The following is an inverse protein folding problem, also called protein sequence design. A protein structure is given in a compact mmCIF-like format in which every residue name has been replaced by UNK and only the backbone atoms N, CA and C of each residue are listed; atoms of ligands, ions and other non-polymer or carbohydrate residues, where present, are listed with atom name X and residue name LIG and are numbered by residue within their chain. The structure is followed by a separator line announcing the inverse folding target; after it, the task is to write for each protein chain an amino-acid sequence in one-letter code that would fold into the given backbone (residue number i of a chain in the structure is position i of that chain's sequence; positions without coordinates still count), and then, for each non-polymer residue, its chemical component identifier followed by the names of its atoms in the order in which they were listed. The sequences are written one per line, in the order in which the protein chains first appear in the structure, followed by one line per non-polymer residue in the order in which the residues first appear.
data_IF_492966962359
#
_entry.id   IF_492966962359
#
_cell.length_a   1.000
_cell.length_b   1.000
_cell.length_c   1.000
_cell.angle_alpha   90.00
_cell.angle_beta   90.00
_cell.angle_gamma   90.00
#
_symmetry.space_group_name_H-M   'P 1'
#
loop_
_entity.id
_entity.type
_entity.pdbx_description
1 polymer ?
#
# COMPACT_ATOMS: atom_id res chain seq x y z
N UNK A 1 13.94 12.82 -7.33
CA UNK A 1 14.47 13.83 -6.28
C UNK A 1 13.52 13.08 -5.18
N UNK A 2 13.61 12.86 -3.57
CA UNK A 2 12.13 12.95 -2.47
C UNK A 2 11.48 14.00 -2.11
N UNK A 3 10.40 13.67 -2.14
CA UNK A 3 9.78 15.91 -1.45
C UNK A 3 10.27 15.80 -0.55
N UNK A 4 10.20 16.67 0.07
CA UNK A 4 10.44 17.25 1.62
C UNK A 4 9.09 17.73 2.03
N UNK A 5 8.00 17.32 1.68
CA UNK A 5 6.80 17.28 2.11
C UNK A 5 5.83 17.07 1.36
N UNK A 6 4.59 17.30 1.69
CA UNK A 6 3.01 17.40 1.15
C UNK A 6 2.03 18.93 1.84
N UNK A 7 2.19 19.39 0.68
CA UNK A 7 0.74 20.68 1.28
C UNK A 7 -0.18 19.91 1.00
N UNK A 8 -1.68 20.99 1.25
CA UNK A 8 -2.72 20.77 0.74
C UNK A 8 -3.59 19.68 0.75
N UNK A 9 -3.02 18.54 2.16
CA UNK A 9 -3.29 17.32 1.70
C UNK A 9 -4.76 17.57 2.84
N UNK A 10 -5.94 16.77 2.93
CA UNK A 10 -6.77 16.11 3.69
C UNK A 10 -6.47 15.45 4.37
N UNK A 11 -6.42 15.09 6.13
CA UNK A 11 -5.98 14.14 6.41
C UNK A 11 -7.56 13.43 7.36
N UNK A 12 -7.34 11.70 7.35
CA UNK A 12 -8.37 11.91 8.28
C UNK A 12 -8.26 11.63 10.34
N UNK A 13 -8.94 12.12 10.79
CA UNK A 13 -8.53 12.08 12.37
C UNK A 13 -8.12 10.52 12.70
N UNK A 14 -7.45 10.35 13.49
CA UNK A 14 -7.00 8.93 13.96
C UNK A 14 -8.11 8.66 14.66
N UNK A 15 -8.80 9.09 15.03
CA UNK A 15 -9.78 9.15 17.01
C UNK A 15 -11.43 8.42 15.97
N UNK A 16 -12.01 9.03 15.42
CA UNK A 16 -13.24 9.21 14.61
C UNK A 16 -13.34 8.68 13.12
N UNK A 17 -12.04 8.11 12.38
CA UNK A 17 -12.09 8.22 10.84
C UNK A 17 -13.17 9.09 10.00
N UNK A 18 -12.92 10.32 10.38
CA UNK A 18 -13.74 11.26 9.84
C UNK A 18 -12.67 12.23 9.34
N UNK A 19 -12.82 12.70 7.97
CA UNK A 19 -12.04 14.22 7.27
C UNK A 19 -11.77 14.95 8.78
N UNK A 20 -10.00 14.95 8.89
CA UNK A 20 -10.17 16.32 9.91
C UNK A 20 -10.14 17.84 8.78
N UNK A 21 -10.69 18.38 9.86
CA UNK A 21 -11.24 19.76 9.15
C UNK A 21 -9.94 20.96 8.56
N UNK A 22 -10.39 21.03 7.40
CA UNK A 22 -8.90 22.16 6.62
C UNK A 22 -7.96 21.45 5.97
N UNK A 23 -7.33 21.88 5.44
CA UNK A 23 -5.95 21.44 4.71
C UNK A 23 -4.81 21.56 6.07
N UNK A 24 -3.84 20.60 5.64
CA UNK A 24 -2.89 20.28 5.99
C UNK A 24 -1.82 20.11 5.55
N UNK A 25 -0.46 20.23 5.96
CA UNK A 25 0.96 20.42 5.75
C UNK A 25 1.59 19.09 6.22
N UNK A 26 3.00 18.17 5.61
CA UNK A 26 3.09 17.00 6.33
C UNK A 26 4.42 17.56 5.46
N UNK A 27 5.07 17.21 7.05
CA UNK A 27 6.70 17.26 6.26
C UNK A 27 7.78 16.13 6.40
N UNK A 28 8.62 15.90 5.64
CA UNK A 28 9.66 15.01 6.10
C UNK A 28 11.10 15.18 6.25
N UNK A 29 11.60 14.80 7.10
CA UNK A 29 12.96 14.35 7.12
C UNK A 29 13.63 12.98 6.53
N UNK A 30 14.60 13.25 5.58
CA UNK A 30 14.73 11.72 5.15
C UNK A 30 13.43 11.33 4.78
N UNK A 31 12.74 9.72 5.63
CA UNK A 31 12.08 9.17 5.49
C UNK A 31 11.08 9.03 6.80
N UNK A 32 11.08 10.26 7.17
CA UNK A 32 10.23 10.15 8.90
C UNK A 32 9.21 11.56 8.80
N UNK A 33 8.09 11.35 8.65
CA UNK A 33 7.45 12.44 8.97
C UNK A 33 7.81 13.31 10.31
N UNK A 34 8.53 14.44 10.22
CA UNK A 34 8.87 15.51 11.09
C UNK A 34 7.89 16.52 11.42
N UNK A 35 6.80 16.69 10.81
CA UNK A 35 5.92 18.12 11.23
C UNK A 35 4.42 17.45 10.54
N UNK A 36 3.04 17.86 10.97
CA UNK A 36 2.02 17.87 10.56
C UNK A 36 1.50 19.08 11.20
N UNK A 37 1.09 20.13 10.13
CA UNK A 37 0.40 21.34 10.57
C UNK A 37 -0.52 21.73 9.71
N UNK A 38 -1.91 22.21 10.50
CA UNK A 38 -2.98 22.98 9.93
C UNK A 38 -2.76 23.93 9.31
N UNK A 39 -2.89 24.02 8.18
CA UNK A 39 -3.17 25.07 7.15
C UNK A 39 -4.12 26.30 7.86
N UNK A 40 -3.53 27.42 7.75
CA UNK A 40 -4.12 28.72 8.48
C UNK A 40 -5.65 28.91 7.89
N UNK A 41 -5.72 28.64 6.47
CA UNK A 41 -6.93 29.20 5.61
C UNK A 41 -7.23 27.54 5.24
N UNK A 42 -8.74 27.78 4.51
CA UNK A 42 -9.37 26.66 3.39
C UNK A 42 -9.39 26.46 2.39
N UNK A 43 -8.16 27.72 1.83
CA UNK A 43 -8.29 27.62 0.48
C UNK A 43 -6.63 26.72 0.33
N UNK A 44 -6.20 25.90 -0.82
CA UNK A 44 -4.84 25.35 -1.52
C UNK A 44 -3.81 26.78 -1.47
N UNK A 45 -2.96 26.57 -1.19
CA UNK A 45 -1.65 27.21 -0.68
C UNK A 45 -0.75 26.95 -2.19
N UNK A 46 -0.02 27.51 -2.61
CA UNK A 46 0.62 27.20 -3.47
C UNK A 46 1.80 26.51 -3.43
N UNK A 47 2.30 25.11 -3.80
CA UNK A 47 3.12 24.10 -3.33
C UNK A 47 4.54 24.38 -3.16
N UNK A 48 5.42 25.10 -1.82
CA UNK A 48 6.46 25.25 -2.03
C UNK A 48 7.59 24.48 -3.09
N UNK A 49 8.88 24.75 -2.99
CA UNK A 49 9.80 24.01 -4.27
C UNK A 49 9.80 22.80 -3.39
N UNK A 50 10.25 21.64 -3.90
CA UNK A 50 10.08 20.37 -3.48
C UNK A 50 9.16 19.41 -2.58
N UNK A 51 8.03 19.80 -2.45
CA UNK A 51 7.03 19.65 -2.28
C UNK A 51 6.05 18.79 -2.98
N UNK A 52 5.09 18.30 -2.56
CA UNK A 52 4.19 17.78 -3.68
C UNK A 52 2.81 18.32 -3.00
N UNK A 53 1.96 18.71 -4.06
CA UNK A 53 0.65 19.31 -3.55
C UNK A 53 -0.55 18.19 -4.06
N UNK A 54 -0.75 17.84 -2.73
CA UNK A 54 -1.80 17.18 -2.85
C UNK A 54 -3.31 17.21 -3.47
N UNK A 55 -3.91 18.49 -3.93
CA UNK A 55 -4.80 19.40 -4.40
C UNK A 55 -6.39 18.70 -3.39
N UNK A 56 -6.10 19.06 -2.10
CA UNK A 56 -7.05 18.13 -1.35
C UNK A 56 -7.50 16.58 -2.05
N UNK A 57 -6.52 15.95 -2.35
CA UNK A 57 -6.19 14.91 -1.77
C UNK A 57 -6.08 14.17 -0.17
N UNK A 58 -6.67 13.10 0.00
CA UNK A 58 -6.95 12.23 1.17
C UNK A 58 -5.74 11.61 0.92
N UNK A 59 -4.94 12.27 2.04
CA UNK A 59 -3.46 11.77 2.42
C UNK A 59 -3.38 10.76 4.03
N UNK A 60 -3.38 9.55 3.75
CA UNK A 60 -3.56 8.45 4.69
C UNK A 60 -1.82 7.56 4.90
N UNK A 61 -1.86 6.94 5.88
CA UNK A 61 -0.73 6.10 6.40
C UNK A 61 -0.56 4.82 4.95
N UNK A 62 0.40 4.69 4.55
CA UNK A 62 0.52 3.47 3.96
C UNK A 62 -0.50 2.05 4.91
N UNK A 63 -1.00 1.46 3.68
CA UNK A 63 -2.09 0.34 3.98
C UNK A 63 -0.84 -1.11 4.50
N UNK A 64 -1.25 -1.48 5.39
CA UNK A 64 -0.26 -2.59 6.22
C UNK A 64 -1.28 -3.96 5.49
N UNK A 65 -0.59 -4.70 4.53
CA UNK A 65 -1.08 -6.46 4.47
C UNK A 65 -0.98 -7.27 5.61
N UNK A 66 -1.56 -7.47 6.63
CA UNK A 66 -1.22 -8.51 7.96
C UNK A 66 -0.92 -9.76 7.53
N UNK A 67 -1.35 -10.23 6.11
CA UNK A 67 -1.15 -11.88 6.09
C UNK A 67 -1.42 -11.50 4.85
N UNK A 68 -0.20 -11.92 4.21
CA UNK A 68 -0.04 -12.69 2.70
C UNK A 68 1.12 -13.50 2.63
N UNK A 69 0.77 -14.22 1.41
CA UNK A 69 1.15 -15.91 1.12
C UNK A 69 2.15 -15.54 -0.65
N UNK A 70 3.21 -14.83 -0.25
CA UNK A 70 4.38 -14.20 -1.14
C UNK A 70 4.59 -15.74 -1.62
N UNK A 71 4.61 -17.04 -1.73
CA UNK A 71 4.88 -18.48 -2.05
C UNK A 71 3.65 -18.19 -3.12
N UNK A 72 2.60 -18.74 -2.77
CA UNK A 72 1.02 -18.65 -3.87
C UNK A 72 0.98 -17.27 -4.30
N UNK A 73 1.47 -16.15 -4.33
CA UNK A 73 1.62 -14.85 -5.25
C UNK A 73 1.32 -15.31 -6.27
N UNK A 74 0.40 -14.79 -7.08
CA UNK A 74 0.50 -15.11 -9.00
C UNK A 74 0.56 -16.77 -9.12
N UNK A 75 0.21 -17.97 -8.60
CA UNK A 75 0.19 -18.89 -8.73
C UNK A 75 -1.09 -19.37 -9.13
N UNK A 76 -1.78 -18.71 -9.44
CA UNK A 76 -3.85 -19.35 -9.66
C UNK A 76 -3.37 -20.14 -10.86
N UNK A 77 -3.15 -19.88 -11.69
CA UNK A 77 -2.72 -20.22 -13.26
C UNK A 77 -1.76 -21.62 -13.31
N UNK A 78 -1.24 -22.15 -11.81
CA UNK A 78 -0.51 -23.28 -12.14
C UNK A 78 -1.02 -24.63 -10.89
N UNK A 79 -2.15 -24.07 -10.80
CA UNK A 79 -2.66 -24.84 -9.91
C UNK A 79 -4.31 -25.07 -10.40
N UNK A 80 -4.60 -26.58 -10.38
CA UNK A 80 -5.88 -27.01 -11.17
C UNK A 80 -7.22 -26.31 -10.31
N UNK A 81 -8.24 -26.42 -10.80
CA UNK A 81 -9.60 -25.69 -10.01
C UNK A 81 -9.99 -26.44 -9.40
N UNK A 82 -10.40 -25.90 -8.13
CA UNK A 82 -10.79 -26.43 -6.92
C UNK A 82 -12.38 -26.89 -6.70
N UNK A 83 -12.79 -28.15 -7.67
CA UNK A 83 -14.41 -28.15 -7.92
C UNK A 83 -15.24 -28.08 -6.39
N UNK A 84 -14.39 -28.86 -5.61
CA UNK A 84 -15.19 -28.95 -4.60
C UNK A 84 -15.71 -27.93 -3.65
N UNK A 85 -14.83 -26.94 -3.92
CA UNK A 85 -14.64 -25.40 -3.15
C UNK A 85 -14.36 -25.46 -1.93
N UNK A 86 -13.97 -26.44 -1.26
CA UNK A 86 -13.72 -27.56 0.05
C UNK A 86 -12.22 -26.68 0.04
N UNK A 87 -11.89 -26.15 1.64
CA UNK A 87 -10.41 -26.14 2.03
C UNK A 87 -9.41 -27.00 1.77
N UNK A 88 -10.18 -27.97 2.18
CA UNK A 88 -9.10 -29.16 1.99
C UNK A 88 -8.56 -29.54 0.78
N UNK A 89 -9.39 -29.95 -0.09
CA UNK A 89 -8.93 -30.03 -1.70
C UNK A 89 -7.98 -28.53 -1.98
N UNK A 90 -8.24 -27.48 -1.46
CA UNK A 90 -7.80 -26.37 -1.89
C UNK A 90 -6.21 -26.89 -1.80
N UNK A 91 -5.83 -27.28 -0.34
CA UNK A 91 -4.58 -27.39 0.36
C UNK A 91 -3.92 -28.84 -0.26
N UNK A 92 -4.38 -29.42 -0.64
CA UNK A 92 -4.19 -30.88 -1.57
C UNK A 92 -3.48 -30.38 -2.79
N UNK A 93 -4.61 -29.34 -3.90
CA UNK A 93 -4.05 -29.13 -4.75
C UNK A 93 -2.70 -28.39 -4.78
N UNK A 94 -3.06 -27.42 -3.67
CA UNK A 94 -1.55 -26.66 -3.60
C UNK A 94 -0.08 -27.39 -3.04
N UNK A 95 -0.38 -28.26 -2.18
CA UNK A 95 0.74 -29.01 -2.02
C UNK A 95 0.97 -30.19 -3.25
N UNK A 96 0.49 -30.62 -3.99
CA UNK A 96 0.42 -31.13 -5.42
C UNK A 96 1.34 -30.03 -6.28
N UNK A 97 1.00 -29.11 -6.46
CA UNK A 97 1.62 -27.36 -7.41
C UNK A 97 2.77 -27.63 -7.18
N UNK A 98 3.25 -26.98 -5.79
CA UNK A 98 4.28 -26.82 -4.72
C UNK A 98 5.61 -28.01 -5.04
N UNK A 99 4.94 -28.97 -5.05
CA UNK A 99 5.83 -30.42 -5.44
C UNK A 99 6.75 -29.78 -6.76
N UNK A 100 6.50 -29.59 -7.91
CA UNK A 100 6.29 -29.12 -9.44
C UNK A 100 7.36 -27.79 -9.42
N UNK A 101 7.03 -26.74 -8.49
CA UNK A 101 7.73 -25.51 -9.10
C UNK A 101 8.98 -25.12 -8.76
N UNK A 102 9.57 -24.71 -9.09
CA UNK A 102 11.22 -24.34 -8.99
C UNK A 102 10.94 -22.76 -8.32
N UNK A 103 12.30 -23.33 -7.54
CA UNK A 103 12.20 -22.34 -6.27
C UNK A 103 12.54 -20.66 -7.21
N UNK A 104 13.14 -20.58 -8.30
CA UNK A 104 13.20 -19.49 -8.97
C UNK A 104 12.25 -18.74 -9.01
N UNK A 105 11.04 -19.34 -9.42
CA UNK A 105 9.73 -19.06 -10.35
C UNK A 105 9.02 -18.44 -8.90
N UNK A 106 9.20 -19.17 -7.50
CA UNK A 106 8.30 -18.77 -6.54
C UNK A 106 8.78 -17.66 -6.19
N UNK A 107 10.27 -17.22 -6.35
CA UNK A 107 11.15 -15.70 -6.27
C UNK A 107 10.49 -14.55 -6.87
N UNK A 108 10.73 -15.30 -7.88
CA UNK A 108 9.81 -14.25 -9.20
C UNK A 108 9.01 -13.87 -8.46
N UNK A 109 7.73 -14.68 -8.64
CA UNK A 109 6.37 -13.81 -8.28
C UNK A 109 6.04 -13.61 -6.99
N UNK A 110 7.13 -13.76 -6.23
CA UNK A 110 6.97 -13.47 -4.97
C UNK A 110 7.82 -11.70 -4.73
N UNK A 111 8.67 -11.42 -5.64
CA UNK A 111 9.23 -10.07 -5.96
C UNK A 111 8.39 -9.53 -6.46
N UNK A 112 7.47 -9.86 -7.39
CA UNK A 112 6.65 -9.17 -8.20
C UNK A 112 5.59 -8.78 -7.13
N UNK A 113 4.80 -9.77 -6.27
CA UNK A 113 3.78 -9.28 -5.41
C UNK A 113 4.30 -7.99 -4.66
N UNK A 114 5.47 -8.17 -4.35
CA UNK A 114 5.89 -6.78 -2.89
C UNK A 114 5.93 -5.81 -3.89
N UNK A 115 6.30 -5.50 -5.08
CA UNK A 115 6.44 -4.56 -5.94
C UNK A 115 5.32 -4.05 -6.42
N UNK A 116 3.93 -5.28 -6.26
CA UNK A 116 2.42 -4.55 -6.63
C UNK A 116 2.07 -3.92 -5.43
N UNK A 117 2.45 -5.25 -4.17
CA UNK A 117 2.27 -4.21 -2.88
C UNK A 117 2.22 -2.64 -2.53
N UNK A 118 4.06 -2.50 -2.67
CA UNK A 118 4.43 -1.43 -2.36
C UNK A 118 4.40 -0.11 -3.72
N UNK A 119 3.82 -0.67 -4.53
CA UNK A 119 3.04 0.50 -5.22
C UNK A 119 1.88 0.88 -5.77
N UNK A 120 0.88 0.37 -4.85
CA UNK A 120 -0.57 0.28 -4.70
C UNK A 120 -0.75 0.81 -3.45
N UNK A 121 0.32 1.01 -2.36
CA UNK A 121 0.46 2.18 -1.52
C UNK A 121 0.34 1.43 0.00
#
# INVERSE_FOLDING_TARGET
MKPAGIVNAVLLDPTNLRDAPGLWTVQFADVLICAVQKQPGREPVPAPPGMLDAARALVVPSLVDAHLHLDLAYSLTQVPPNDSGTLLEAIELWQEAKSHMLAHDVCERALRAVRDEISGG
#
